data_IF_906253347326
#
_entry.id   IF_906253347326
#
_cell.length_a   1.000
_cell.length_b   1.000
_cell.length_c   1.000
_cell.angle_alpha   90.00
_cell.angle_beta   90.00
_cell.angle_gamma   90.00
#
_symmetry.space_group_name_H-M   'P 1'
#
loop_
_entity.id
_entity.type
_entity.pdbx_description
1 polymer ?
#
# COMPACT_ATOMS: atom_id res chain seq x y z
N UNK A 1 -20.38 5.11 -12.56
CA UNK A 1 -19.78 6.63 -12.13
C UNK A 1 -19.00 6.43 -11.49
N UNK A 2 -18.05 7.57 -10.95
CA UNK A 2 -17.22 7.47 -10.43
C UNK A 2 -16.86 7.96 -9.07
N UNK A 3 -17.06 8.09 -7.46
CA UNK A 3 -17.48 8.73 -6.52
C UNK A 3 -16.02 9.29 -5.75
N UNK A 4 -15.27 10.19 -5.21
CA UNK A 4 -14.85 10.35 -4.34
C UNK A 4 -15.47 11.22 -2.91
N UNK A 5 -15.53 10.54 -1.66
CA UNK A 5 -16.08 11.11 -0.55
C UNK A 5 -15.11 11.51 0.52
N UNK A 6 -15.30 12.94 0.89
CA UNK A 6 -14.64 13.42 2.06
C UNK A 6 -15.37 12.63 2.95
N UNK A 7 -14.67 12.27 4.11
CA UNK A 7 -14.84 12.58 5.96
C UNK A 7 -14.22 13.45 7.20
N UNK A 8 -15.09 13.91 7.33
CA UNK A 8 -14.16 14.94 8.36
C UNK A 8 -13.38 13.76 9.11
N UNK A 9 -14.51 12.85 9.55
CA UNK A 9 -13.55 12.10 10.42
C UNK A 9 -14.16 10.56 10.81
N UNK A 10 -13.69 9.59 10.43
CA UNK A 10 -14.05 8.41 10.54
C UNK A 10 -13.10 7.65 11.56
N UNK A 11 -13.94 6.05 11.94
CA UNK A 11 -13.08 5.24 12.89
C UNK A 11 -12.31 4.49 11.53
N UNK A 12 -12.38 4.02 10.28
CA UNK A 12 -11.73 3.12 9.23
C UNK A 12 -12.40 3.45 8.34
N UNK A 13 -11.40 3.77 7.27
CA UNK A 13 -11.89 4.33 6.16
C UNK A 13 -11.89 3.08 4.92
N UNK A 14 -11.48 1.94 5.50
CA UNK A 14 -12.36 0.54 4.87
C UNK A 14 -13.39 0.53 5.34
N UNK A 15 -13.94 0.58 6.73
CA UNK A 15 -14.96 -0.10 7.32
C UNK A 15 -16.22 1.12 6.14
N UNK A 16 -15.58 2.47 6.67
CA UNK A 16 -17.09 3.28 5.60
C UNK A 16 -17.13 2.67 4.42
N UNK A 17 -16.37 2.73 4.00
CA UNK A 17 -16.18 1.97 2.67
C UNK A 17 -17.45 0.58 1.95
N UNK A 18 -16.70 -0.05 3.23
CA UNK A 18 -17.74 -1.64 3.51
C UNK A 18 -19.03 -1.38 3.56
N UNK A 19 -19.38 -0.32 4.66
CA UNK A 19 -20.73 0.29 4.91
C UNK A 19 -21.22 0.68 3.85
N UNK A 20 -21.00 1.83 3.11
CA UNK A 20 -21.32 2.36 2.13
C UNK A 20 -21.99 1.73 0.84
N UNK A 21 -21.26 0.67 0.66
CA UNK A 21 -21.44 -0.66 -0.57
C UNK A 21 -22.51 -1.66 -0.37
N UNK A 22 -22.57 -1.79 1.42
CA UNK A 22 -23.42 -2.64 2.11
C UNK A 22 -24.88 -1.71 1.97
N UNK A 23 -25.26 -0.66 2.60
CA UNK A 23 -26.64 0.32 2.57
C UNK A 23 -26.74 0.83 1.49
N UNK A 24 -26.32 1.09 0.54
CA UNK A 24 -26.40 2.39 -0.71
C UNK A 24 -27.06 1.19 -1.97
N UNK A 25 -26.86 0.21 -2.04
CA UNK A 25 -27.10 -0.58 -3.22
C UNK A 25 -26.27 0.38 -4.20
N UNK A 26 -25.00 0.60 -4.30
CA UNK A 26 -24.39 1.90 -5.05
C UNK A 26 -24.66 0.85 -6.42
N UNK A 27 -24.89 1.53 -7.44
CA UNK A 27 -23.90 0.95 -8.64
C UNK A 27 -23.18 1.29 -9.47
N UNK A 28 -22.14 1.54 -8.16
CA UNK A 28 -20.44 2.43 -9.08
C UNK A 28 -19.89 1.36 -9.28
N UNK A 29 -19.03 1.64 -10.28
CA UNK A 29 -18.11 0.41 -10.77
C UNK A 29 -17.09 0.72 -9.57
N UNK A 30 -16.42 1.80 -9.41
CA UNK A 30 -15.61 2.63 -8.26
C UNK A 30 -15.93 3.91 -7.56
N UNK A 31 -15.58 3.44 -6.25
CA UNK A 31 -15.93 4.60 -5.22
C UNK A 31 -14.77 4.91 -3.98
N UNK A 32 -14.74 5.93 -4.13
CA UNK A 32 -13.36 6.31 -3.26
C UNK A 32 -13.89 7.09 -1.66
N UNK A 33 -13.31 6.48 -0.55
CA UNK A 33 -13.44 7.84 0.94
C UNK A 33 -12.12 8.14 0.64
N UNK A 34 -12.13 9.25 1.39
CA UNK A 34 -10.71 9.73 2.22
C UNK A 34 -11.07 10.44 3.86
N UNK A 35 -10.11 10.60 4.40
CA UNK A 35 -10.20 11.32 5.63
C UNK A 35 -8.99 11.71 5.90
N UNK A 36 -8.35 12.83 6.93
CA UNK A 36 -7.56 13.51 7.20
C UNK A 36 -7.53 13.02 8.63
N UNK A 37 -8.77 13.08 10.01
CA UNK A 37 -8.90 12.26 11.02
C UNK A 37 -9.28 10.73 11.11
N UNK A 38 -8.15 9.43 11.11
CA UNK A 38 -8.58 8.31 11.29
C UNK A 38 -8.45 7.80 12.36
N UNK A 39 -9.36 7.50 13.25
CA UNK A 39 -9.08 6.94 14.70
C UNK A 39 -8.82 5.95 14.90
N UNK A 40 -9.35 4.73 14.49
CA UNK A 40 -8.96 3.62 14.33
C UNK A 40 -8.92 2.40 13.23
N UNK A 41 -7.41 2.95 12.97
CA UNK A 41 -7.44 2.52 11.48
C UNK A 41 -6.61 1.33 11.38
N UNK A 42 -6.81 0.35 10.87
CA UNK A 42 -6.28 -1.29 10.60
C UNK A 42 -5.57 -0.93 9.45
N UNK A 43 -3.91 -2.16 10.18
CA UNK A 43 -3.42 -2.36 8.88
C UNK A 43 -3.56 -4.03 9.39
N UNK A 44 -2.56 -4.68 7.85
CA UNK A 44 -2.71 -6.29 8.06
C UNK A 44 -2.35 -7.19 9.41
N UNK A 45 -2.90 -7.96 9.63
CA UNK A 45 -2.78 -9.27 10.54
C UNK A 45 -3.15 -8.60 11.91
N UNK A 46 -4.19 -7.31 12.23
CA UNK A 46 -4.23 -7.30 13.51
C UNK A 46 -3.77 -5.64 13.43
N UNK A 47 -2.39 -5.40 13.24
CA UNK A 47 -1.94 -3.99 13.18
C UNK A 47 -2.79 -2.99 13.31
N UNK A 48 -2.32 -1.68 14.01
CA UNK A 48 -2.20 -0.59 13.91
C UNK A 48 -2.31 0.42 13.18
N UNK A 49 -2.77 1.07 11.88
CA UNK A 49 -2.47 2.42 11.05
C UNK A 49 -2.42 3.68 11.99
N UNK A 50 -2.07 4.27 12.82
CA UNK A 50 -1.68 5.50 13.31
C UNK A 50 -1.61 6.66 12.25
N UNK A 51 -2.59 7.67 12.36
CA UNK A 51 -2.17 8.83 11.61
C UNK A 51 -2.22 9.81 12.85
N UNK A 52 -1.55 10.97 12.55
CA UNK A 52 -1.85 12.94 13.43
C UNK A 52 -3.14 13.24 12.34
N UNK A 53 -3.82 13.68 12.79
CA UNK A 53 -4.91 14.47 12.23
C UNK A 53 -4.31 15.92 11.38
N UNK A 54 -4.66 15.72 10.34
CA UNK A 54 -4.97 16.62 9.56
C UNK A 54 -3.04 16.48 9.15
N UNK A 55 -2.24 15.62 9.30
CA UNK A 55 -0.97 16.04 8.69
C UNK A 55 -0.99 14.19 8.00
N UNK A 56 -1.80 13.45 7.56
CA UNK A 56 -1.56 11.96 6.64
C UNK A 56 -2.96 12.22 6.08
N UNK A 57 -2.73 11.11 5.13
CA UNK A 57 -4.24 11.05 4.46
C UNK A 57 -3.94 9.21 4.78
N UNK A 58 -5.84 8.80 5.05
CA UNK A 58 -6.37 7.59 4.93
C UNK A 58 -6.98 7.82 4.28
N UNK A 59 -6.98 6.94 3.21
CA UNK A 59 -7.89 6.81 1.57
C UNK A 59 -7.96 5.41 1.73
N UNK A 60 -9.54 5.02 1.31
CA UNK A 60 -10.16 3.43 0.54
C UNK A 60 -10.54 3.79 -0.59
N UNK A 61 -10.85 2.67 -1.86
CA UNK A 61 -10.89 2.74 -2.64
C UNK A 61 -12.06 0.98 -2.66
N UNK A 62 -13.49 1.07 -3.99
CA UNK A 62 -13.57 -0.40 -3.47
C UNK A 62 -13.81 -0.30 -5.37
N UNK A 63 -13.87 -1.15 -6.11
CA UNK A 63 -13.95 -1.61 -7.44
C UNK A 63 -14.54 -2.80 -7.58
N UNK A 64 -15.97 -3.05 -8.42
CA UNK A 64 -16.33 -4.35 -8.99
C UNK A 64 -15.07 -5.58 -9.15
N UNK A 65 -15.44 -6.49 -8.82
CA UNK A 65 -14.35 -7.48 -9.10
C UNK A 65 -14.38 -7.91 -11.05
N UNK A 66 -15.80 -8.05 -11.29
CA UNK A 66 -15.66 -7.77 -12.96
C UNK A 66 -15.05 -6.84 -13.38
N UNK A 67 -14.86 -5.85 -13.37
CA UNK A 67 -13.54 -4.94 -13.97
C UNK A 67 -12.27 -5.35 -13.52
N UNK A 68 -11.80 -6.54 -13.08
CA UNK A 68 -10.48 -6.20 -12.63
C UNK A 68 -9.88 -7.71 -13.67
N UNK A 69 -9.50 -7.86 -14.04
CA UNK A 69 -8.85 -8.59 -15.10
C UNK A 69 -7.81 -9.86 -14.49
N UNK A 70 -7.50 -9.63 -13.58
CA UNK A 70 -6.20 -10.04 -13.15
C UNK A 70 -6.61 -10.62 -11.53
N UNK A 71 -6.00 -11.57 -11.03
CA UNK A 71 -5.89 -12.51 -9.55
C UNK A 71 -5.93 -11.28 -8.33
N UNK A 72 -6.79 -11.59 -7.42
CA UNK A 72 -6.42 -10.91 -6.04
C UNK A 72 -5.49 -10.46 -5.92
N UNK A 73 -4.23 -11.28 -5.17
CA UNK A 73 -3.02 -10.84 -5.20
C UNK A 73 -1.88 -9.75 -6.47
N UNK A 74 -2.60 -9.95 -7.61
CA UNK A 74 -1.72 -9.21 -8.53
C UNK A 74 -2.35 -7.63 -8.28
N UNK A 75 -4.02 -7.81 -8.09
CA UNK A 75 -4.31 -6.70 -7.87
C UNK A 75 -4.05 -5.92 -6.70
N UNK A 76 -3.57 -6.65 -5.85
CA UNK A 76 -2.77 -6.04 -4.45
C UNK A 76 -1.21 -5.42 -4.62
N UNK A 77 -0.86 -6.33 -5.71
CA UNK A 77 0.92 -5.87 -5.62
C UNK A 77 0.27 -4.54 -7.05
N UNK A 78 -0.53 -4.49 -8.18
CA UNK A 78 -0.75 -3.15 -8.52
C UNK A 78 -1.09 -2.44 -8.34
N UNK A 79 -2.12 -2.10 -6.99
CA UNK A 79 -2.30 -1.11 -6.22
C UNK A 79 -1.11 -0.54 -5.65
N UNK A 80 -0.31 -1.47 -5.12
CA UNK A 80 1.23 -1.22 -4.31
C UNK A 80 2.05 -0.67 -5.49
N UNK A 81 1.89 -1.20 -6.73
CA UNK A 81 2.86 0.14 -8.27
C UNK A 81 2.23 1.44 -8.26
N UNK A 82 0.38 1.37 -8.18
CA UNK A 82 -0.02 2.75 -8.63
C UNK A 82 0.25 3.84 -7.83
N UNK A 83 0.52 3.43 -6.28
CA UNK A 83 0.35 4.42 -5.28
C UNK A 83 2.31 4.60 -4.95
N UNK A 84 2.92 3.89 -5.49
CA UNK A 84 4.75 4.48 -5.31
C UNK A 84 4.50 4.66 -6.72
N UNK A 85 4.32 4.99 -8.05
CA UNK A 85 4.16 5.22 -9.20
C UNK A 85 3.78 6.88 -9.16
N UNK A 86 2.85 7.26 -8.21
CA UNK A 86 1.95 8.51 -8.27
C UNK A 86 3.08 9.30 -7.11
N UNK A 87 3.52 8.72 -5.78
CA UNK A 87 4.70 9.40 -5.22
C UNK A 87 5.76 9.26 -6.11
N UNK A 88 6.39 8.46 -6.04
CA UNK A 88 7.56 8.70 -7.52
C UNK A 88 7.38 9.99 -8.06
N UNK A 89 6.33 10.15 -8.90
CA UNK A 89 6.42 10.90 -9.81
C UNK A 89 6.27 12.53 -9.14
N UNK A 90 5.15 12.68 -8.18
CA UNK A 90 5.09 14.01 -7.77
C UNK A 90 6.17 14.08 -6.98
N UNK A 91 7.15 13.45 -6.52
CA UNK A 91 8.55 13.90 -5.53
C UNK A 91 9.56 13.52 -6.32
N UNK A 92 9.54 13.32 -7.24
CA UNK A 92 10.74 12.92 -8.28
C UNK A 92 11.83 12.53 -7.35
N UNK A 93 12.16 11.66 -6.39
CA UNK A 93 11.96 10.31 -6.02
C UNK A 93 12.08 9.52 -6.01
N UNK A 94 13.04 8.41 -5.66
CA UNK A 94 12.85 6.65 -5.88
C UNK A 94 11.81 6.15 -4.55
N UNK A 95 10.70 5.58 -4.77
CA UNK A 95 10.03 4.99 -3.98
C UNK A 95 9.97 3.22 -4.38
N UNK A 96 10.51 2.17 -3.03
CA UNK A 96 10.25 0.97 -3.53
C UNK A 96 9.48 0.47 -2.41
N UNK A 97 8.67 -0.61 -3.03
CA UNK A 97 7.71 -1.17 -2.57
C UNK A 97 8.60 -2.37 -1.39
N UNK A 98 8.03 -2.18 -0.20
CA UNK A 98 8.11 -3.56 0.51
C UNK A 98 7.49 -4.40 0.89
N UNK A 99 7.91 -5.39 0.30
CA UNK A 99 6.60 -6.84 0.01
C UNK A 99 6.06 -6.97 1.50
N UNK A 100 5.00 -7.16 1.00
CA UNK A 100 3.87 -7.20 0.30
C UNK A 100 3.16 -6.06 0.27
N UNK A 101 3.01 -4.77 0.89
CA UNK A 101 2.23 -3.77 0.64
C UNK A 101 2.50 -2.37 1.13
N UNK A 102 3.71 -2.28 1.65
CA UNK A 102 4.73 -1.18 2.17
C UNK A 102 5.29 -0.56 1.13
N UNK A 103 5.02 1.23 1.26
CA UNK A 103 5.88 1.76 0.72
C UNK A 103 7.39 2.35 1.36
N UNK A 104 8.33 2.27 0.82
CA UNK A 104 10.06 3.06 1.25
C UNK A 104 10.23 3.91 0.45
N UNK A 105 10.83 5.21 1.67
CA UNK A 105 11.36 6.67 0.38
C UNK A 105 12.36 6.34 1.58
N UNK A 106 13.73 6.64 1.07
CA UNK A 106 15.08 6.67 1.82
C UNK A 106 15.26 5.72 3.06
N UNK A 107 14.66 4.69 2.85
CA UNK A 107 14.93 3.48 3.88
C UNK A 107 13.61 4.01 5.03
N UNK A 108 12.32 4.84 5.12
CA UNK A 108 11.48 5.01 5.69
C UNK A 108 10.24 4.57 5.12
N UNK A 109 9.26 3.91 6.16
CA UNK A 109 8.08 3.71 5.41
C UNK A 109 7.60 4.86 5.70
N UNK A 110 6.82 5.06 4.47
CA UNK A 110 6.03 6.39 4.39
C UNK A 110 4.43 5.83 3.86
N UNK A 111 4.52 5.12 3.67
CA UNK A 111 2.61 4.57 3.43
C UNK A 111 2.63 2.89 3.37
N UNK A 112 1.41 2.44 4.21
CA UNK A 112 1.08 0.73 4.25
C UNK A 112 -0.39 0.61 3.30
N UNK A 113 -0.90 -0.46 3.19
CA UNK A 113 -1.72 -0.53 2.14
C UNK A 113 -2.45 -1.87 3.07
N UNK A 114 -4.39 -1.72 2.92
CA UNK A 114 -4.74 -2.77 3.68
C UNK A 114 -5.45 -3.61 2.23
N UNK A 115 -5.41 -4.66 1.86
CA UNK A 115 -6.22 -5.43 1.10
C UNK A 115 -7.52 -5.88 1.46
N UNK A 116 -8.79 -6.14 0.91
CA UNK A 116 -9.92 -6.76 1.37
C UNK A 116 -10.79 -7.06 0.43
N UNK A 117 -10.88 -8.51 0.00
CA UNK A 117 -12.53 -8.78 -0.60
C UNK A 117 -13.58 -9.16 0.40
N UNK A 118 -14.60 -7.81 -0.23
CA UNK A 118 -15.83 -8.22 0.12
C UNK A 118 -16.46 -8.24 -1.02
N UNK A 119 -17.59 -9.08 -1.22
CA UNK A 119 -18.87 -9.85 -1.95
C UNK A 119 -18.31 -9.59 -3.90
N UNK A 120 -18.69 -8.56 -4.25
CA UNK A 120 -18.35 -8.62 -5.47
C UNK A 120 -17.50 -7.37 -5.65
N UNK A 121 -16.74 -6.91 -4.51
CA UNK A 121 -15.82 -5.37 -4.49
C UNK A 121 -14.64 -6.23 -3.96
N UNK A 122 -13.37 -6.06 -4.62
CA UNK A 122 -12.00 -5.31 -4.06
C UNK A 122 -12.10 -3.86 -3.15
N UNK A 123 -11.28 -3.68 -2.18
CA UNK A 123 -11.41 -2.79 -1.39
C UNK A 123 -9.82 -2.75 -1.26
N UNK A 124 -8.82 -1.73 -1.00
CA UNK A 124 -7.65 -1.49 -0.66
C UNK A 124 -7.83 0.16 -0.29
N UNK A 125 -7.71 -0.30 1.27
CA UNK A 125 -7.30 0.90 2.03
C UNK A 125 -5.72 1.38 2.10
N UNK A 126 -5.43 2.69 1.87
CA UNK A 126 -3.47 3.39 1.79
C UNK A 126 -3.75 4.38 2.84
N UNK A 127 -2.82 4.30 4.21
CA UNK A 127 -2.23 5.33 4.75
C UNK A 127 -1.03 5.54 4.04
N UNK A 128 -1.38 6.76 3.75
CA UNK A 128 0.01 7.37 3.80
C UNK A 128 0.52 8.81 4.72
N UNK A 129 1.33 8.55 5.11
CA UNK A 129 2.49 10.09 6.02
C UNK A 129 2.87 11.27 4.82
N UNK A 130 2.17 12.48 4.98
CA UNK A 130 2.41 13.45 4.15
C UNK A 130 3.16 14.05 4.79
N UNK A 131 2.69 15.27 6.00
CA UNK A 131 3.26 16.02 6.36
C UNK A 131 3.81 15.96 7.63
N UNK A 132 3.63 14.51 8.51
CA UNK A 132 4.07 14.53 9.80
C UNK A 132 5.63 14.36 9.94
N UNK A 133 6.07 14.92 10.87
CA UNK A 133 7.52 14.81 11.07
C UNK A 133 7.89 14.19 12.40
N UNK A 134 7.16 14.10 13.37
CA UNK A 134 7.58 13.51 14.51
C UNK A 134 6.90 11.78 13.83
N UNK A 135 7.55 10.79 14.78
CA UNK A 135 7.24 9.57 14.59
C UNK A 135 7.93 8.82 15.65
N UNK A 136 7.33 9.57 17.04
CA UNK A 136 7.75 8.51 18.07
C UNK A 136 7.59 6.86 18.42
N UNK A 137 8.47 6.36 18.79
CA UNK A 137 8.83 5.01 19.10
C UNK A 137 8.69 4.33 17.09
N UNK A 138 8.65 5.08 16.81
CA UNK A 138 8.66 4.39 15.15
C UNK A 138 9.80 4.47 14.51
N UNK A 139 11.02 4.13 14.56
CA UNK A 139 12.12 4.58 14.02
C UNK A 139 12.40 4.05 12.29
N UNK A 140 11.50 3.24 12.00
CA UNK A 140 11.19 2.62 10.61
C UNK A 140 10.46 3.52 10.06
N UNK A 141 9.52 4.61 10.48
CA UNK A 141 8.39 5.05 9.99
C UNK A 141 9.07 6.64 9.00
N UNK A 142 8.26 7.29 8.46
CA UNK A 142 8.63 8.53 8.02
C UNK A 142 7.67 9.25 7.04
N UNK A 143 7.86 10.36 6.31
CA UNK A 143 6.41 11.37 5.56
C UNK A 143 7.37 11.61 4.81
N UNK A 144 6.29 11.68 3.15
CA UNK A 144 6.96 12.41 2.39
C UNK A 144 7.49 13.76 2.67
N UNK A 145 7.35 14.84 3.27
CA UNK A 145 7.63 16.06 4.04
C UNK A 145 9.04 15.78 4.83
N UNK A 146 8.89 14.68 5.92
CA UNK A 146 10.19 13.98 6.37
C UNK A 146 11.63 13.82 5.31
N UNK A 147 11.05 13.05 4.24
CA UNK A 147 12.12 12.80 3.51
C UNK A 147 12.27 13.28 2.28
N UNK A 148 11.44 14.40 2.11
CA UNK A 148 11.50 15.27 1.28
C UNK A 148 12.36 16.40 0.89
N UNK A 149 11.47 17.24 1.79
CA UNK A 149 11.09 18.48 2.32
C UNK A 149 10.09 19.50 1.62
N UNK A 150 9.31 18.53 1.00
CA UNK A 150 8.29 18.67 0.54
C UNK A 150 7.50 18.58 0.65
N UNK A 151 6.40 19.77 0.90
CA UNK A 151 5.14 20.46 1.66
C UNK A 151 3.79 19.91 0.25
N UNK A 152 2.89 18.99 0.59
CA UNK A 152 1.85 18.84 -0.60
C UNK A 152 0.20 19.98 0.57
N UNK A 153 -0.54 20.20 -0.47
CA UNK A 153 -1.72 20.47 0.05
C UNK A 153 -2.64 19.19 0.14
N UNK A 154 -3.46 18.85 1.24
CA UNK A 154 -3.52 17.33 1.43
C UNK A 154 -4.88 17.03 0.76
N UNK A 155 -5.72 18.49 0.46
CA UNK A 155 -6.51 17.78 -0.24
C UNK A 155 -6.64 17.46 -1.67
N UNK A 156 -6.27 18.11 -2.29
CA UNK A 156 -5.29 18.17 -3.52
C UNK A 156 -4.27 17.13 -3.94
N UNK A 157 -4.02 16.71 -2.98
CA UNK A 157 -2.89 15.18 -2.81
C UNK A 157 -4.34 13.79 -2.70
N UNK A 158 -4.94 13.89 -2.14
CA UNK A 158 -6.26 13.50 -1.82
C UNK A 158 -7.07 13.08 -3.41
N UNK A 159 -7.34 14.56 -3.87
CA UNK A 159 -7.84 14.38 -5.16
C UNK A 159 -6.64 13.81 -6.26
N UNK A 160 -5.80 14.26 -6.49
CA UNK A 160 -4.70 13.45 -7.41
C UNK A 160 -4.92 12.37 -7.61
N UNK A 161 -4.63 11.85 -6.76
CA UNK A 161 -4.57 10.42 -5.90
C UNK A 161 -5.47 9.42 -6.35
N UNK A 162 -7.11 9.69 -6.30
CA UNK A 162 -8.46 9.29 -6.92
C UNK A 162 -8.28 8.96 -8.13
N UNK A 163 -7.95 10.61 -8.58
CA UNK A 163 -8.09 11.00 -10.31
C UNK A 163 -7.01 9.44 -10.98
N UNK A 164 -5.68 9.36 -10.29
CA UNK A 164 -4.55 8.91 -10.91
C UNK A 164 -5.22 7.01 -11.00
N UNK A 165 -5.78 6.90 -9.55
CA UNK A 165 -6.10 5.37 -9.38
C UNK A 165 -7.06 5.15 -10.11
N UNK A 166 -8.24 6.24 -9.87
CA UNK A 166 -9.79 5.72 -10.89
C UNK A 166 -8.88 5.76 -12.29
N UNK A 167 -8.57 6.19 -13.17
CA UNK A 167 -7.61 6.45 -14.65
C UNK A 167 -7.08 4.88 -14.85
N UNK A 168 -6.25 4.75 -13.67
CA UNK A 168 -5.36 3.42 -14.23
C UNK A 168 -5.97 2.42 -13.53
N UNK A 169 -7.05 2.22 -12.76
CA UNK A 169 -7.80 0.73 -12.91
C UNK A 169 -9.35 0.94 -13.99
N UNK A 170 -8.94 1.24 -15.21
CA UNK A 170 -9.65 0.85 -16.29
C UNK A 170 -9.31 -0.08 -16.82
N UNK A 171 -10.17 -0.70 -17.27
CA UNK A 171 -9.65 -2.42 -17.58
C UNK A 171 -8.82 -2.47 -18.65
N UNK A 172 -8.68 -1.16 -19.52
CA UNK A 172 -7.98 -1.31 -20.75
C UNK A 172 -6.60 -0.75 -19.80
N UNK A 173 -6.41 -0.02 -18.99
CA UNK A 173 -5.23 0.03 -18.81
C UNK A 173 -4.32 -0.47 -17.52
N UNK A 174 -5.28 -1.93 -17.31
CA UNK A 174 -4.41 -2.52 -15.89
C UNK A 174 -3.61 -3.72 -16.87
N UNK A 175 -1.83 -3.45 -17.06
CA UNK A 175 -0.97 -4.38 -17.76
C UNK A 175 -1.49 -5.61 -17.26
N UNK A 176 -0.50 -6.34 -18.43
CA UNK A 176 -0.73 -8.04 -18.27
C UNK A 176 0.56 -8.43 -17.43
N UNK A 177 1.49 -7.56 -17.42
CA UNK A 177 3.06 -7.75 -16.59
C UNK A 177 3.33 -6.95 -15.50
N UNK A 178 1.99 -6.65 -14.50
CA UNK A 178 2.05 -6.52 -13.54
C UNK A 178 3.49 -7.42 -12.28
N UNK A 179 3.36 -8.54 -12.26
CA UNK A 179 4.24 -9.24 -11.34
C UNK A 179 5.61 -8.66 -11.71
N UNK A 180 5.90 -8.34 -12.83
CA UNK A 180 7.33 -7.66 -13.44
C UNK A 180 7.82 -6.28 -12.55
N UNK A 181 6.79 -6.34 -13.07
CA UNK A 181 6.65 -4.14 -12.54
C UNK A 181 6.99 -4.17 -11.13
N UNK A 182 6.12 -5.12 -10.34
CA UNK A 182 5.86 -4.91 -8.82
C UNK A 182 7.49 -5.79 -8.53
N UNK A 183 8.39 -6.37 -8.61
CA UNK A 183 9.31 -7.02 -9.26
C UNK A 183 10.59 -6.24 -9.24
N UNK A 184 10.08 -5.48 -10.13
CA UNK A 184 11.56 -4.32 -10.97
C UNK A 184 11.50 -3.48 -9.19
N UNK A 185 10.64 -3.41 -8.66
CA UNK A 185 10.42 -2.10 -7.57
C UNK A 185 10.26 -2.73 -5.99
N UNK A 186 10.38 -4.02 -5.99
CA UNK A 186 10.91 -4.37 -4.82
C UNK A 186 12.13 -3.98 -4.09
N UNK A 187 11.62 -3.78 -2.51
CA UNK A 187 12.71 -3.08 -1.78
C UNK A 187 13.85 -3.88 -1.28
N UNK A 188 15.27 -3.66 -1.44
CA UNK A 188 16.09 -4.22 -1.73
C UNK A 188 16.31 -5.50 -2.24
N UNK A 189 15.78 -5.83 -3.49
CA UNK A 189 15.50 -6.98 -4.24
C UNK A 189 17.44 -6.92 -4.81
N UNK A 190 17.83 -8.06 -4.83
CA UNK A 190 19.23 -8.20 -5.28
C UNK A 190 20.33 -8.08 -4.63
N UNK A 191 20.04 -7.23 -3.19
CA UNK A 191 20.68 -6.62 -1.91
C UNK A 191 20.79 -7.64 -1.00
N UNK A 192 22.32 -7.83 -0.45
CA UNK A 192 22.45 -8.87 0.36
C UNK A 192 21.80 -8.00 1.92
N UNK A 193 21.21 -8.59 2.42
CA UNK A 193 20.31 -8.12 3.61
C UNK A 193 19.87 -9.08 4.72
N UNK A 194 19.77 -8.53 6.22
CA UNK A 194 19.34 -9.31 7.39
C UNK A 194 18.14 -9.84 7.54
N UNK A 195 18.14 -11.27 7.15
CA UNK A 195 16.59 -11.60 8.02
C UNK A 195 16.30 -12.35 9.13
N UNK A 196 15.07 -12.07 9.87
CA UNK A 196 15.19 -13.03 11.11
C UNK A 196 14.21 -13.84 11.27
N UNK A 197 14.12 -14.92 11.25
CA UNK A 197 13.12 -15.95 11.13
C UNK A 197 13.19 -16.75 12.40
N UNK A 198 12.34 -17.08 13.69
CA UNK A 198 12.40 -18.19 14.56
C UNK A 198 13.30 -17.32 15.62
N UNK A 199 13.38 -15.91 15.38
CA UNK A 199 14.92 -15.74 16.51
C UNK A 199 16.43 -15.90 15.88
N UNK A 200 16.36 -16.75 14.78
CA UNK A 200 17.88 -17.08 13.98
C UNK A 200 18.12 -15.77 12.81
N UNK A 201 18.91 -14.99 12.62
CA UNK A 201 19.39 -14.21 11.99
C UNK A 201 20.16 -14.48 11.08
N UNK A 202 20.06 -14.14 9.63
CA UNK A 202 20.98 -15.09 8.88
C UNK A 202 20.81 -13.74 7.40
N UNK A 203 21.78 -13.75 6.87
CA UNK A 203 22.05 -13.26 5.59
C UNK A 203 20.92 -13.76 4.34
N UNK A 204 20.82 -12.83 3.35
CA UNK A 204 19.71 -13.37 2.44
C UNK A 204 19.33 -12.37 1.43
N UNK A 205 19.33 -12.81 -0.11
CA UNK A 205 19.00 -11.90 -1.38
C UNK A 205 17.41 -12.57 -1.27
N UNK A 206 16.42 -10.62 -1.42
CA UNK A 206 15.19 -11.20 -2.25
C UNK A 206 15.73 -11.33 -3.50
N UNK A 207 14.41 -12.84 -4.09
CA UNK A 207 14.90 -12.66 -5.48
C UNK A 207 13.65 -12.09 -5.99
N UNK A 208 12.45 -12.76 -5.55
CA UNK A 208 11.46 -12.20 -6.53
C UNK A 208 10.00 -12.37 -5.41
N UNK A 209 9.49 -11.53 -5.53
CA UNK A 209 7.66 -12.13 -5.33
C UNK A 209 7.18 -12.77 -6.32
N UNK A 210 5.95 -13.49 -6.02
CA UNK A 210 5.38 -14.48 -7.03
C UNK A 210 3.78 -14.33 -7.46
N UNK A 211 2.87 -15.53 -8.19
CA UNK A 211 1.42 -14.57 -8.47
C UNK A 211 0.92 -15.67 -6.99
N UNK A 212 1.50 -15.92 -6.26
CA UNK A 212 0.58 -16.72 -5.73
C UNK A 212 0.87 -16.23 -3.74
N UNK A 213 1.66 -14.82 -3.72
CA UNK A 213 1.81 -14.34 -2.65
C UNK A 213 3.30 -14.54 -2.03
N UNK A 214 3.64 -15.39 -2.40
CA UNK A 214 4.98 -15.73 -1.33
C UNK A 214 6.30 -14.92 -2.26
N UNK A 215 7.02 -14.54 -1.03
CA UNK A 215 8.54 -13.69 -1.51
C UNK A 215 9.51 -15.18 -1.11
N UNK A 216 10.39 -14.81 -2.29
CA UNK A 216 11.55 -15.78 -2.48
C UNK A 216 12.43 -15.35 -2.10
N UNK A 217 13.45 -16.23 -1.25
CA UNK A 217 14.82 -15.08 -0.64
C UNK A 217 15.92 -16.57 -0.83
N UNK A 218 16.79 -15.87 -1.12
CA UNK A 218 18.11 -17.00 -1.06
C UNK A 218 19.14 -16.96 -0.03
N UNK A 219 18.36 -17.77 1.25
CA UNK A 219 19.19 -17.59 2.36
C UNK A 219 20.55 -18.15 2.49
N UNK A 220 21.78 -17.51 2.94
CA UNK A 220 23.11 -17.82 3.37
C UNK A 220 22.91 -19.49 4.28
N UNK A 221 22.14 -19.46 4.56
CA UNK A 221 22.29 -20.87 5.25
C UNK A 221 21.63 -22.19 4.82
N UNK A 222 19.64 -21.35 4.29
CA UNK A 222 19.04 -22.67 3.84
C UNK A 222 18.96 -22.50 2.81
N UNK A 223 19.59 -22.37 1.62
CA UNK A 223 19.19 -22.13 0.27
C UNK A 223 18.43 -20.99 0.01
N UNK A 224 17.69 -21.34 -1.25
CA UNK A 224 16.54 -20.97 -2.00
C UNK A 224 14.94 -21.13 -0.98
N UNK A 225 14.60 -20.17 -0.46
CA UNK A 225 12.99 -20.31 0.71
C UNK A 225 12.18 -19.49 -0.22
N UNK A 226 10.96 -20.08 0.28
CA UNK A 226 9.60 -18.72 -0.24
C UNK A 226 8.99 -18.45 1.14
N UNK A 227 8.33 -17.75 1.73
CA UNK A 227 7.88 -17.46 2.56
C UNK A 227 6.87 -16.49 2.32
N UNK A 228 5.72 -17.24 3.22
CA UNK A 228 4.22 -15.98 3.01
C UNK A 228 4.62 -14.29 4.40
N UNK A 229 3.86 -13.95 4.29
CA UNK A 229 3.73 -13.04 5.07
C UNK A 229 3.93 -13.10 6.71
N UNK A 230 4.90 -12.57 7.31
CA UNK A 230 5.11 -12.84 8.93
C UNK A 230 6.09 -13.69 8.92
N UNK A 231 6.21 -15.12 8.03
CA UNK A 231 6.96 -16.15 8.05
C UNK A 231 8.56 -15.78 8.27
N UNK A 232 9.06 -14.91 7.95
CA UNK A 232 10.38 -14.26 7.75
C UNK A 232 10.36 -12.20 7.92
N UNK A 233 11.32 -11.77 9.10
CA UNK A 233 11.65 -10.42 9.24
C UNK A 233 12.51 -10.02 8.53
N UNK A 234 12.64 -8.96 7.34
CA UNK A 234 13.67 -8.19 7.16
C UNK A 234 13.83 -7.22 7.62
N UNK A 235 15.19 -6.97 8.50
CA UNK A 235 15.95 -6.10 9.40
C UNK A 235 16.18 -5.02 8.70
N UNK A 236 15.97 -3.33 8.50
CA UNK A 236 16.51 -2.38 7.65
C UNK A 236 16.49 -1.27 9.00
#
# INVERSE_FOLDING_TARGET
MKSLIYLPQCSSTNDEIIDFINLSHIEEDFLAIYTFNQTNGRGQYGNKWKILANENLAFSFAIKTQKISCSDILFNYYTAILVRDFIANLTKTEVKIKWPNDLILKNKKICGMLFEKKGNYLVSGIGINILQENFENLPKAGSILSQTNLKFDLKNFAESLYHYISEKLMPENIPENILELYNQNLYKKNTISVFEKDKVRQNGIIQNADNNGFLWIELENDGLQKFFHKEIELLY
#
